data_IF_859830303684
#
_entry.id   IF_859830303684
#
_cell.length_a   1.000
_cell.length_b   1.000
_cell.length_c   1.000
_cell.angle_alpha   90.00
_cell.angle_beta   90.00
_cell.angle_gamma   90.00
#
_symmetry.space_group_name_H-M   'P 1'
#
loop_
_entity.id
_entity.type
_entity.pdbx_description
1 polymer ?
#
# COMPACT_ATOMS: atom_id res chain seq x y z
N UNK A 1 31.10 12.59 63.65
CA UNK A 1 31.58 13.61 62.82
C UNK A 1 32.85 13.05 61.47
N UNK A 2 32.13 12.97 60.62
CA UNK A 2 32.64 11.94 59.51
C UNK A 2 31.73 11.14 58.50
N UNK A 3 31.22 11.35 57.77
CA UNK A 3 31.83 11.84 56.26
C UNK A 3 31.01 12.05 55.26
N UNK A 4 30.59 12.96 54.48
CA UNK A 4 29.88 13.17 53.69
C UNK A 4 30.04 13.64 52.21
N UNK A 5 30.92 13.29 51.76
CA UNK A 5 32.11 13.96 50.37
C UNK A 5 31.87 12.48 49.37
N UNK A 6 31.13 12.62 48.17
CA UNK A 6 31.07 13.28 47.52
C UNK A 6 30.43 12.57 45.92
N UNK A 7 29.13 12.32 45.71
CA UNK A 7 29.22 11.92 44.86
C UNK A 7 30.01 12.74 43.25
N UNK A 8 30.06 12.40 42.14
CA UNK A 8 30.90 13.16 41.15
C UNK A 8 32.20 12.68 41.06
N UNK A 9 32.65 12.08 40.34
CA UNK A 9 34.08 12.31 39.55
C UNK A 9 33.63 11.26 38.10
N UNK A 10 33.78 11.78 37.06
CA UNK A 10 33.47 10.62 35.75
C UNK A 10 34.91 10.36 34.93
N UNK A 11 34.64 9.52 34.31
CA UNK A 11 35.68 9.38 32.70
C UNK A 11 37.05 8.24 33.32
N UNK A 12 37.29 7.41 32.85
CA UNK A 12 37.22 7.31 30.91
C UNK A 12 37.61 5.98 30.93
N UNK A 13 37.01 5.13 29.87
CA UNK A 13 37.44 4.51 29.25
C UNK A 13 36.54 3.44 28.46
N UNK A 14 36.49 3.01 27.05
CA UNK A 14 35.56 2.18 26.84
C UNK A 14 34.41 2.72 26.07
N UNK A 15 33.96 3.67 24.65
CA UNK A 15 33.00 3.05 24.11
C UNK A 15 33.34 3.78 22.62
N UNK A 16 33.88 3.38 21.88
CA UNK A 16 33.50 4.29 20.07
C UNK A 16 33.49 3.33 19.05
N UNK A 17 32.97 2.60 19.04
CA UNK A 17 32.52 1.94 18.18
C UNK A 17 31.51 2.28 17.24
N UNK A 18 31.41 3.14 16.77
CA UNK A 18 30.89 3.96 15.28
C UNK A 18 30.10 2.64 14.55
N UNK A 19 29.35 2.08 14.67
CA UNK A 19 28.79 1.10 13.86
C UNK A 19 28.19 2.31 13.00
N UNK A 20 28.55 2.29 11.86
CA UNK A 20 27.90 3.03 10.51
C UNK A 20 27.24 1.82 10.04
N UNK A 21 25.92 1.84 10.53
CA UNK A 21 24.89 1.22 10.28
C UNK A 21 24.64 1.73 9.01
N UNK A 22 25.41 1.83 7.68
CA UNK A 22 24.51 1.59 6.52
C UNK A 22 23.74 0.95 6.49
N UNK A 23 22.13 1.18 7.01
CA UNK A 23 21.16 0.27 6.37
C UNK A 23 20.89 0.49 5.13
N UNK A 24 20.55 -1.11 4.48
CA UNK A 24 20.25 -1.65 3.35
C UNK A 24 19.19 -0.77 3.29
N UNK A 25 18.93 0.15 2.56
CA UNK A 25 17.59 0.75 2.32
C UNK A 25 17.17 -0.65 0.92
N UNK A 26 16.81 -1.29 1.55
CA UNK A 26 16.02 -2.19 0.12
C UNK A 26 14.95 -1.30 -0.52
N UNK A 27 15.57 -1.55 -1.89
CA UNK A 27 15.05 -0.39 -2.75
C UNK A 27 13.18 -0.53 -2.23
N UNK A 28 12.35 0.15 -1.69
CA UNK A 28 10.87 -0.15 -1.42
C UNK A 28 10.23 -0.30 -2.81
N UNK A 29 9.82 -1.30 -3.47
CA UNK A 29 9.12 -1.57 -4.67
C UNK A 29 8.47 -0.63 -4.76
N UNK A 30 8.10 0.59 -5.88
CA UNK A 30 7.89 1.32 -5.75
C UNK A 30 5.81 1.55 -6.22
N UNK A 31 4.90 2.42 -5.35
CA UNK A 31 3.83 2.25 -5.74
C UNK A 31 3.69 3.40 -6.60
N UNK A 32 2.57 2.52 -7.98
CA UNK A 32 2.24 3.65 -8.64
C UNK A 32 0.96 4.50 -8.12
N UNK A 33 1.79 5.82 -8.43
CA UNK A 33 0.53 7.02 -7.62
C UNK A 33 0.04 7.40 -8.60
N UNK A 34 -1.06 8.51 -8.67
CA UNK A 34 -1.44 9.39 -9.40
C UNK A 34 -0.66 9.90 -10.09
N UNK A 35 0.51 10.71 -9.93
CA UNK A 35 1.50 10.54 -11.18
C UNK A 35 1.91 9.95 -12.25
N UNK A 36 1.85 8.56 -11.74
CA UNK A 36 2.21 7.74 -12.97
C UNK A 36 1.40 7.37 -14.01
N UNK A 37 -0.15 7.24 -12.99
CA UNK A 37 -1.12 6.67 -13.79
C UNK A 37 -1.75 7.84 -14.70
N UNK A 38 -2.02 9.18 -14.30
CA UNK A 38 -2.04 10.50 -15.58
C UNK A 38 -1.19 10.56 -16.24
N UNK A 39 0.33 9.99 -16.38
CA UNK A 39 1.49 9.99 -17.34
C UNK A 39 1.13 8.70 -18.60
N UNK A 40 0.39 7.92 -17.85
CA UNK A 40 0.54 6.71 -18.48
C UNK A 40 -0.42 6.48 -20.02
N UNK A 41 0.08 5.42 -21.12
CA UNK A 41 -0.87 5.26 -22.12
C UNK A 41 -2.15 3.86 -21.27
N UNK A 42 -3.11 4.40 -22.22
CA UNK A 42 -4.24 3.44 -21.86
C UNK A 42 -3.75 1.81 -21.77
N UNK A 43 -3.02 1.46 -22.67
CA UNK A 43 -2.42 -0.30 -22.73
C UNK A 43 -1.75 -0.15 -21.38
N UNK A 44 -1.32 0.56 -20.75
CA UNK A 44 -0.15 0.47 -19.91
C UNK A 44 -1.31 0.44 -18.20
N UNK A 45 -1.82 1.74 -18.63
CA UNK A 45 -3.22 1.58 -17.71
C UNK A 45 -3.70 0.17 -17.13
N UNK A 46 -4.29 -0.50 -18.44
CA UNK A 46 -5.13 -1.75 -18.14
C UNK A 46 -3.82 -2.85 -18.06
N UNK A 47 -3.29 -2.87 -18.21
CA UNK A 47 -1.84 -3.69 -17.84
C UNK A 47 -1.61 -3.61 -16.79
N UNK A 48 -1.81 -2.83 -15.90
CA UNK A 48 -1.34 -2.74 -15.01
C UNK A 48 -2.81 -3.10 -13.85
N UNK A 49 -4.21 -2.88 -14.34
CA UNK A 49 -5.16 -3.26 -13.46
C UNK A 49 -5.51 -5.03 -13.74
N UNK A 50 -4.90 -5.35 -15.04
CA UNK A 50 -4.77 -7.00 -14.91
C UNK A 50 -3.81 -7.38 -14.34
N UNK A 51 -2.83 -6.75 -13.60
CA UNK A 51 -1.73 -7.39 -12.87
C UNK A 51 -2.73 -7.58 -11.63
N UNK A 52 -3.38 -6.71 -11.42
CA UNK A 52 -3.77 -6.74 -10.06
C UNK A 52 -5.05 -7.83 -9.86
N UNK A 53 -5.77 -7.88 -11.02
CA UNK A 53 -6.58 -8.86 -11.25
C UNK A 53 -6.23 -10.15 -11.60
N UNK A 54 -5.42 -10.51 -11.57
CA UNK A 54 -4.72 -11.50 -11.91
C UNK A 54 -3.86 -12.23 -10.52
N UNK A 55 -3.40 -11.31 -9.81
CA UNK A 55 -3.60 -11.75 -8.45
C UNK A 55 -4.54 -11.92 -7.32
N UNK A 56 -5.60 -11.33 -7.77
CA UNK A 56 -6.57 -11.67 -7.11
C UNK A 56 -7.14 -13.02 -7.23
N UNK A 57 -6.90 -13.42 -8.66
CA UNK A 57 -7.90 -14.56 -8.93
C UNK A 57 -6.74 -15.49 -8.46
N UNK A 58 -5.67 -15.55 -8.34
CA UNK A 58 -4.38 -16.19 -7.98
C UNK A 58 -4.85 -16.42 -6.52
N UNK A 59 -5.13 -15.45 -5.49
CA UNK A 59 -5.55 -15.75 -4.37
C UNK A 59 -6.88 -16.80 -4.11
N UNK A 60 -7.74 -16.37 -4.85
CA UNK A 60 -8.85 -17.06 -5.10
C UNK A 60 -8.69 -18.55 -5.12
N UNK A 61 -7.89 -18.66 -6.29
CA UNK A 61 -7.53 -20.00 -6.62
C UNK A 61 -6.60 -20.93 -5.46
N UNK A 62 -5.78 -20.22 -4.88
CA UNK A 62 -4.75 -20.99 -3.88
C UNK A 62 -5.67 -21.39 -2.92
N UNK A 63 -7.01 -20.70 -2.49
CA UNK A 63 -7.63 -20.98 -1.04
C UNK A 63 -9.26 -22.08 -1.67
N UNK A 64 -8.93 -22.51 -2.80
CA UNK A 64 -10.21 -23.31 -3.75
C UNK A 64 -11.10 -22.46 -4.42
N UNK A 65 -11.44 -21.24 -3.80
CA UNK A 65 -12.62 -20.83 -3.89
C UNK A 65 -13.25 -20.87 -2.42
N UNK A 66 -12.36 -20.84 -1.60
CA UNK A 66 -12.83 -20.66 -0.02
C UNK A 66 -12.40 -19.90 0.48
N UNK A 67 -12.68 -18.30 0.85
CA UNK A 67 -12.42 -16.99 1.28
C UNK A 67 -11.96 -16.90 2.55
N UNK A 68 -10.69 -16.80 3.07
CA UNK A 68 -9.76 -16.54 4.15
C UNK A 68 -10.80 -15.90 4.88
N UNK A 69 -10.95 -15.99 6.63
CA UNK A 69 -11.26 -14.55 7.09
C UNK A 69 -10.63 -13.53 6.85
N UNK A 70 -11.62 -12.26 6.83
CA UNK A 70 -10.99 -10.82 6.60
C UNK A 70 -9.19 -11.04 7.35
N UNK A 71 -8.99 -11.39 8.63
CA UNK A 71 -8.05 -10.53 9.53
C UNK A 71 -6.53 -11.99 8.34
N UNK A 72 -7.09 -12.41 7.71
CA UNK A 72 -6.12 -13.08 6.76
C UNK A 72 -5.70 -12.74 5.52
N UNK A 73 -6.69 -12.26 4.71
CA UNK A 73 -6.78 -11.48 3.36
C UNK A 73 -7.63 -10.24 3.05
N UNK A 74 -7.50 -9.46 2.66
CA UNK A 74 -7.89 -8.53 2.09
C UNK A 74 -8.62 -8.65 0.33
N UNK A 75 -8.06 -9.52 -0.07
CA UNK A 75 -8.19 -10.12 -1.67
C UNK A 75 -9.60 -9.93 -1.87
N UNK A 76 -10.59 -11.16 -0.51
CA UNK A 76 -12.14 -11.52 -1.24
C UNK A 76 -12.77 -10.61 -1.02
N UNK A 77 -12.49 -9.43 -0.20
CA UNK A 77 -13.00 -8.08 0.39
C UNK A 77 -12.81 -7.15 -1.07
N UNK A 78 -11.70 -7.04 -1.87
CA UNK A 78 -11.32 -6.49 -2.89
C UNK A 78 -12.30 -7.60 -4.22
N UNK A 79 -12.07 -8.45 -4.02
CA UNK A 79 -12.97 -8.81 -5.28
C UNK A 79 -14.55 -8.84 -5.46
N UNK A 80 -15.06 -8.88 -4.47
CA UNK A 80 -16.35 -8.50 -3.49
C UNK A 80 -16.99 -7.10 -4.23
N UNK A 81 -15.84 -6.25 -3.56
CA UNK A 81 -15.95 -4.62 -3.56
C UNK A 81 -15.77 -3.92 -5.31
N UNK A 82 -15.39 -4.96 -6.27
CA UNK A 82 -15.39 -4.66 -7.30
C UNK A 82 -16.59 -5.50 -8.24
N UNK A 83 -17.07 -6.23 -7.92
CA UNK A 83 -17.76 -6.88 -8.31
C UNK A 83 -18.69 -6.77 -9.60
N UNK A 84 -19.19 -5.17 -8.95
CA UNK A 84 -19.95 -4.43 -10.48
C UNK A 84 -19.16 -3.73 -11.73
N UNK A 85 -17.85 -3.64 -11.46
CA UNK A 85 -17.19 -2.96 -11.71
C UNK A 85 -16.28 -3.98 -13.29
N UNK A 86 -16.30 -3.28 -14.23
CA UNK A 86 -15.31 -3.89 -15.07
C UNK A 86 -13.89 -3.15 -15.37
N UNK A 87 -12.98 -3.75 -15.84
CA UNK A 87 -11.45 -3.30 -15.76
C UNK A 87 -11.65 -1.87 -16.31
N UNK A 88 -12.62 -1.62 -17.54
CA UNK A 88 -12.47 0.04 -18.21
C UNK A 88 -13.28 0.75 -17.15
N UNK A 89 -13.99 0.16 -16.43
CA UNK A 89 -14.99 1.13 -15.48
C UNK A 89 -14.23 1.53 -14.46
N UNK A 90 -13.22 0.38 -14.16
CA UNK A 90 -11.87 1.01 -12.69
C UNK A 90 -11.66 1.93 -13.28
N UNK A 91 -10.90 1.92 -14.80
CA UNK A 91 -9.81 2.90 -15.45
C UNK A 91 -10.19 4.18 -15.56
N UNK A 92 -11.86 3.88 -15.78
CA UNK A 92 -12.33 5.36 -16.22
C UNK A 92 -12.64 5.98 -14.63
N UNK A 93 -13.10 5.57 -13.83
CA UNK A 93 -13.05 5.89 -12.53
C UNK A 93 -11.71 6.81 -11.55
N UNK A 94 -10.71 5.92 -11.86
CA UNK A 94 -9.41 6.30 -11.53
C UNK A 94 -8.87 7.55 -12.10
N UNK A 95 -9.39 8.03 -13.50
CA UNK A 95 -8.71 8.70 -14.53
C UNK A 95 -9.51 10.09 -14.08
N UNK A 96 -11.03 10.13 -14.02
CA UNK A 96 -12.06 10.60 -13.18
C UNK A 96 -11.49 11.60 -11.68
N UNK A 97 -10.87 10.49 -11.16
CA UNK A 97 -10.81 10.54 -9.83
C UNK A 97 -9.55 12.07 -9.44
N UNK A 98 -8.39 11.14 -10.07
CA UNK A 98 -7.18 11.89 -10.34
C UNK A 98 -7.60 12.99 -11.40
N UNK A 99 -8.23 13.33 -11.87
CA UNK A 99 -8.52 15.16 -12.58
C UNK A 99 -9.37 15.40 -12.06
N UNK A 100 -10.14 15.32 -11.15
CA UNK A 100 -10.81 16.05 -10.21
C UNK A 100 -10.17 16.52 -8.56
N UNK A 101 -9.12 15.36 -8.37
CA UNK A 101 -7.56 15.98 -7.15
C UNK A 101 -6.12 15.86 -7.88
N UNK A 102 -6.31 16.94 -8.59
CA UNK A 102 -4.67 17.03 -9.00
C UNK A 102 -3.76 17.68 -7.95
N UNK A 103 -4.38 17.88 -7.06
CA UNK A 103 -3.41 18.10 -5.28
C UNK A 103 -3.37 16.62 -5.00
N UNK A 104 -3.53 15.89 -5.42
CA UNK A 104 -3.31 13.94 -4.62
C UNK A 104 -2.99 13.40 -5.43
N UNK A 105 -2.24 13.56 -6.69
CA UNK A 105 -1.29 12.61 -7.60
C UNK A 105 -0.27 11.62 -6.50
N UNK A 106 0.19 11.82 -5.61
CA UNK A 106 1.10 11.27 -4.90
C UNK A 106 0.28 9.95 -4.10
N UNK A 107 -0.98 9.64 -4.12
CA UNK A 107 -2.00 8.50 -3.34
C UNK A 107 -1.26 7.41 -4.66
N UNK A 108 -1.17 6.15 -4.01
CA UNK A 108 -1.03 5.06 -4.76
C UNK A 108 -2.18 4.88 -5.71
N UNK A 109 -2.40 4.20 -6.22
CA UNK A 109 -3.22 3.88 -7.83
C UNK A 109 -4.05 2.76 -6.87
N UNK A 110 -3.61 1.66 -6.02
CA UNK A 110 -4.34 0.62 -5.48
C UNK A 110 -4.88 0.96 -4.01
N UNK A 111 -4.43 2.48 -3.59
CA UNK A 111 -5.22 2.84 -2.10
C UNK A 111 -6.41 3.70 -2.97
N UNK A 112 -6.29 4.37 -3.95
CA UNK A 112 -7.46 5.13 -4.70
C UNK A 112 -8.53 3.81 -4.89
N UNK A 113 -8.31 2.95 -5.88
CA UNK A 113 -9.35 1.49 -5.85
C UNK A 113 -9.43 0.87 -4.87
N UNK A 114 -9.10 0.69 -3.35
CA UNK A 114 -9.93 0.59 -2.46
C UNK A 114 -10.75 1.27 -2.12
N UNK A 115 -10.44 2.54 -1.35
CA UNK A 115 -11.12 3.76 -0.61
C UNK A 115 -12.34 4.42 -1.67
N UNK A 116 -11.86 4.32 -2.98
CA UNK A 116 -13.08 4.87 -3.65
C UNK A 116 -13.81 4.13 -4.84
N UNK A 117 -13.50 2.98 -4.59
CA UNK A 117 -14.22 1.50 -5.60
C UNK A 117 -14.91 0.79 -4.60
N UNK A 118 -13.70 -0.01 -4.16
CA UNK A 118 -13.85 -1.47 -3.28
C UNK A 118 -14.90 -0.63 -1.92
N UNK A 119 -14.07 -0.20 -1.14
CA UNK A 119 -15.10 0.55 0.22
C UNK A 119 -16.83 0.46 -0.16
N UNK A 120 -16.65 1.41 -1.43
CA UNK A 120 -18.29 1.88 -1.78
C UNK A 120 -19.01 1.02 -2.32
N UNK A 121 -18.42 -0.14 -2.69
CA UNK A 121 -18.89 -0.98 -3.07
C UNK A 121 -19.05 -2.32 -2.70
N UNK A 122 -18.50 -2.42 -1.53
CA UNK A 122 -19.11 -3.53 -0.49
C UNK A 122 -20.06 -2.88 0.63
N UNK A 123 -20.74 -1.64 0.14
CA UNK A 123 -21.83 -1.19 1.00
C UNK A 123 -23.40 -1.74 0.52
N UNK A 124 -22.61 -1.72 -1.04
CA UNK A 124 -23.91 -1.86 -1.92
C UNK A 124 -23.93 -2.97 -2.16
N UNK A 125 -23.20 -4.24 -1.65
CA UNK A 125 -23.31 -5.49 -1.97
C UNK A 125 -24.24 -6.25 -0.57
N UNK A 126 -24.81 -5.41 0.29
CA UNK A 126 -25.16 -6.25 1.25
C UNK A 126 -26.66 -6.06 1.16
#
# INVERSE_FOLDING_TARGET
MANRLSRLAVTAGALATLVLATGARGDEIPLVTGKQWTASTEQTKKAYLVGIANMVQVDIAYHEGKPPPDAQSILPRFAQGLKSHSLDSVSQGLDRWYAAHPDRLQRPVIETIWFEMVVPGLKTSK
#
